data_IF_299181155373
#
_entry.id   IF_299181155373
#
_cell.length_a   1.000
_cell.length_b   1.000
_cell.length_c   1.000
_cell.angle_alpha   90.00
_cell.angle_beta   90.00
_cell.angle_gamma   90.00
#
_symmetry.space_group_name_H-M   'P 1'
#
loop_
_entity.id
_entity.type
_entity.pdbx_description
1 polymer ?
#
# COMPACT_ATOMS: atom_id res chain seq x y z
N UNK A 1 19.86 -14.23 9.39
CA UNK A 1 20.37 -14.22 8.09
C UNK A 1 19.79 -13.06 7.75
N UNK A 2 20.62 -12.01 7.72
CA UNK A 2 20.17 -10.20 7.19
C UNK A 2 19.82 -10.18 5.60
N UNK A 3 18.89 -10.11 5.23
CA UNK A 3 19.21 -9.30 4.15
C UNK A 3 18.97 -8.06 3.83
N UNK A 4 19.64 -7.53 2.77
CA UNK A 4 20.49 -6.08 2.42
C UNK A 4 19.23 -5.25 2.03
N UNK A 5 18.84 -4.11 3.09
CA UNK A 5 18.18 -2.93 2.92
C UNK A 5 18.56 -2.15 1.97
N UNK A 6 17.94 -2.14 1.27
CA UNK A 6 17.47 -1.04 -0.33
C UNK A 6 17.18 -0.03 0.10
N UNK A 7 17.76 0.73 -0.34
CA UNK A 7 17.57 2.68 0.22
C UNK A 7 16.43 3.30 -0.37
N UNK A 8 16.04 4.02 0.56
CA UNK A 8 14.61 4.17 0.40
C UNK A 8 13.73 5.05 -0.77
N UNK A 9 15.65 6.03 -1.65
CA UNK A 9 15.13 6.24 -3.10
C UNK A 9 14.90 5.69 -3.55
N UNK A 10 15.82 4.74 -3.76
CA UNK A 10 15.37 3.26 -4.82
C UNK A 10 14.13 2.74 -4.58
N UNK A 11 13.53 2.90 -3.30
CA UNK A 11 11.83 2.06 -3.11
C UNK A 11 11.01 2.93 -3.49
N UNK A 12 11.18 4.10 -3.44
CA UNK A 12 10.13 5.35 -4.34
C UNK A 12 10.65 5.12 -5.86
N UNK A 13 11.45 5.04 -6.30
CA UNK A 13 11.81 5.07 -7.72
C UNK A 13 10.60 3.99 -8.13
N UNK A 14 11.21 2.84 -7.82
CA UNK A 14 10.46 1.46 -8.08
C UNK A 14 8.76 1.32 -7.87
N UNK A 15 8.62 1.90 -7.03
CA UNK A 15 7.20 2.12 -6.02
C UNK A 15 6.54 3.19 -7.37
N UNK A 16 6.70 4.54 -7.98
CA UNK A 16 6.80 5.13 -8.77
C UNK A 16 6.58 4.80 -10.45
N UNK A 17 7.82 4.01 -10.86
CA UNK A 17 7.96 3.12 -11.92
C UNK A 17 6.80 2.24 -12.26
N UNK A 18 6.42 1.65 -11.19
CA UNK A 18 4.81 0.73 -11.13
C UNK A 18 3.74 1.50 -11.51
N UNK A 19 3.56 2.26 -10.67
CA UNK A 19 2.27 3.07 -10.42
C UNK A 19 1.95 3.57 -12.22
N UNK A 20 3.19 4.23 -13.12
CA UNK A 20 3.81 5.19 -14.46
C UNK A 20 3.07 3.76 -14.94
N UNK A 21 3.52 2.61 -15.21
CA UNK A 21 3.47 1.62 -16.05
C UNK A 21 2.04 1.06 -15.98
N UNK A 22 1.18 1.51 -14.69
CA UNK A 22 -0.46 0.87 -14.35
C UNK A 22 -0.84 2.23 -14.89
N UNK A 23 -0.75 3.03 -15.82
CA UNK A 23 -1.77 3.95 -16.18
C UNK A 23 -1.88 4.95 -15.11
N UNK A 24 -1.55 4.86 -13.89
CA UNK A 24 -2.02 5.67 -12.79
C UNK A 24 -2.27 7.29 -13.46
N UNK A 25 -2.78 7.83 -12.87
CA UNK A 25 -3.08 9.41 -13.24
C UNK A 25 -2.43 10.11 -12.71
N UNK A 26 -1.95 11.27 -13.30
CA UNK A 26 -0.70 12.28 -12.80
C UNK A 26 -1.48 12.42 -11.60
N UNK A 27 -2.62 13.12 -11.32
CA UNK A 27 -2.72 13.43 -9.87
C UNK A 27 -2.83 12.88 -8.64
N UNK A 28 -3.10 11.24 -8.92
CA UNK A 28 -2.62 10.33 -8.25
C UNK A 28 -1.24 9.45 -7.97
N UNK A 29 -0.42 9.89 -8.86
CA UNK A 29 1.41 10.32 -8.36
C UNK A 29 1.69 10.40 -7.35
N UNK A 30 1.18 11.49 -6.14
CA UNK A 30 1.48 11.77 -5.03
C UNK A 30 1.28 10.55 -4.18
N UNK A 31 0.48 9.73 -3.99
CA UNK A 31 0.19 8.51 -3.85
C UNK A 31 0.85 7.62 -3.94
N UNK A 32 1.94 7.88 -4.93
CA UNK A 32 2.87 6.62 -5.49
C UNK A 32 4.45 7.01 -4.81
N UNK A 33 4.35 7.30 -3.30
CA UNK A 33 5.07 7.73 -2.81
C UNK A 33 5.39 7.19 -1.30
N UNK A 34 6.61 6.62 -0.64
CA UNK A 34 6.24 6.02 0.17
C UNK A 34 6.14 6.58 1.65
N UNK A 35 6.70 7.61 1.34
CA UNK A 35 6.38 8.86 2.83
C UNK A 35 5.02 9.20 2.97
N UNK A 36 4.65 9.32 1.49
CA UNK A 36 3.21 9.85 1.44
C UNK A 36 1.89 8.69 1.47
N UNK A 37 2.44 7.69 1.41
CA UNK A 37 1.22 6.53 1.55
C UNK A 37 1.29 6.15 2.34
N UNK A 38 -0.07 7.08 3.49
CA UNK A 38 -0.57 6.50 5.08
C UNK A 38 -1.22 6.82 5.41
N UNK A 39 -2.16 6.28 6.35
CA UNK A 39 -3.53 6.36 6.76
C UNK A 39 -3.97 7.44 5.96
N UNK A 40 -3.98 8.91 6.42
CA UNK A 40 -4.41 10.07 6.25
C UNK A 40 -4.88 9.95 4.97
N UNK A 41 -3.88 9.43 3.99
CA UNK A 41 -3.99 9.86 2.19
C UNK A 41 -5.08 8.74 2.02
N UNK A 42 -4.41 7.35 2.31
CA UNK A 42 -5.81 6.64 2.21
C UNK A 42 -6.66 7.03 2.41
N UNK A 43 -7.29 7.23 3.51
CA UNK A 43 -8.51 7.77 4.02
C UNK A 43 -9.16 8.91 3.00
N UNK A 44 -8.06 9.55 2.47
CA UNK A 44 -8.84 11.03 1.67
C UNK A 44 -9.22 10.29 0.81
N UNK A 45 -8.15 9.18 -0.06
CA UNK A 45 -9.11 8.53 -1.12
C UNK A 45 -10.05 7.80 -1.12
N UNK A 46 -10.55 7.38 -0.03
CA UNK A 46 -11.51 6.05 0.04
C UNK A 46 -13.04 7.15 0.66
N UNK A 47 -12.72 8.18 1.30
CA UNK A 47 -13.72 8.97 1.35
C UNK A 47 -13.87 10.09 0.25
N UNK A 48 -13.49 10.21 -0.96
CA UNK A 48 -13.27 10.78 -2.12
C UNK A 48 -12.82 12.65 -1.89
N UNK A 49 -12.06 12.79 -0.86
CA UNK A 49 -11.80 14.19 -0.39
C UNK A 49 -10.49 14.36 -1.69
N UNK A 50 -9.73 13.79 -2.58
CA UNK A 50 -8.82 14.30 -2.96
C UNK A 50 -9.56 13.53 -4.10
N UNK A 51 -8.73 14.66 -5.05
CA UNK A 51 -8.27 14.67 -6.49
C UNK A 51 -8.24 13.57 -7.18
N UNK A 52 -7.60 12.61 -6.28
CA UNK A 52 -7.03 11.12 -7.04
C UNK A 52 -8.64 9.95 -6.64
N UNK A 53 -8.93 10.01 -7.60
CA UNK A 53 -10.60 8.76 -7.87
C UNK A 53 -10.02 7.19 -6.81
N UNK A 54 -11.09 6.93 -5.57
CA UNK A 54 -10.56 5.79 -5.02
C UNK A 54 -10.11 4.20 -5.67
N UNK A 55 -10.65 4.65 -7.27
CA UNK A 55 -10.50 3.30 -8.34
C UNK A 55 -9.13 3.18 -8.46
N UNK A 56 -8.24 4.25 -8.30
CA UNK A 56 -6.84 4.01 -8.20
C UNK A 56 -5.76 3.38 -7.25
N UNK A 57 -6.63 3.41 -6.33
CA UNK A 57 -5.82 2.61 -4.80
C UNK A 57 -5.79 1.15 -4.69
N UNK A 58 -6.41 0.48 -5.54
CA UNK A 58 -6.12 -1.20 -5.48
C UNK A 58 -4.73 -1.29 -6.58
N UNK A 59 -4.73 -0.79 -7.23
CA UNK A 59 -3.29 -0.34 -8.31
C UNK A 59 -2.27 -0.06 -7.13
N UNK A 60 -2.40 1.58 -6.91
CA UNK A 60 -1.39 1.98 -5.72
C UNK A 60 -0.83 0.94 -5.17
N UNK A 61 -1.97 0.08 -4.43
CA UNK A 61 -1.54 -0.82 -2.92
C UNK A 61 -0.64 -1.79 -3.64
N UNK A 62 -1.33 -2.49 -5.02
CA UNK A 62 -0.47 -3.67 -5.60
C UNK A 62 0.97 -2.99 -5.92
N UNK A 63 1.16 -1.97 -6.41
CA UNK A 63 2.19 -1.36 -6.60
C UNK A 63 3.26 -1.14 -5.42
N UNK A 64 2.58 -0.74 -4.40
CA UNK A 64 3.14 -0.41 -2.99
C UNK A 64 3.76 -1.76 -2.49
N UNK A 65 2.87 -2.89 -2.62
CA UNK A 65 3.47 -4.13 -2.05
C UNK A 65 4.43 -4.99 -2.78
N UNK A 66 4.55 -4.60 -4.54
CA UNK A 66 5.31 -5.02 -5.29
C UNK A 66 4.27 -6.54 -5.59
N UNK A 67 3.22 -6.51 -5.73
CA UNK A 67 2.19 -7.66 -6.02
C UNK A 67 2.64 -8.55 -5.03
N UNK A 68 3.37 -8.84 -3.81
CA UNK A 68 3.64 -9.83 -3.03
C UNK A 68 2.76 -9.93 -1.85
N UNK A 69 2.09 -11.16 -1.45
CA UNK A 69 1.54 -11.52 -0.42
C UNK A 69 2.82 -11.33 1.06
N UNK A 70 2.33 -10.21 2.09
CA UNK A 70 3.01 -10.54 3.24
C UNK A 70 1.88 -10.26 4.84
N UNK A 71 0.97 -11.32 4.42
CA UNK A 71 -0.09 -11.73 5.64
C UNK A 71 0.93 -12.27 6.53
N UNK A 72 2.29 -13.27 6.29
CA UNK A 72 2.62 -13.74 7.44
C UNK A 72 3.60 -13.05 8.14
N UNK A 73 4.11 -11.52 7.55
CA UNK A 73 4.67 -10.52 7.79
C UNK A 73 3.81 -10.27 9.13
N UNK A 74 3.21 -9.30 8.58
CA UNK A 74 1.84 -8.50 8.79
C UNK A 74 1.46 -9.56 10.43
N UNK A 75 1.10 -10.81 10.04
CA UNK A 75 0.76 -11.54 11.74
C UNK A 75 1.93 -11.22 12.88
N UNK A 76 3.57 -11.58 12.48
CA UNK A 76 4.31 -11.52 12.93
C UNK A 76 4.88 -10.17 13.63
N UNK A 77 4.38 -8.97 12.84
CA UNK A 77 3.97 -7.32 13.30
C UNK A 77 3.12 -7.31 14.34
N UNK A 78 2.24 -7.94 14.79
CA UNK A 78 0.76 -7.79 15.54
C UNK A 78 -0.21 -6.88 14.64
N UNK A 79 -0.71 -6.94 13.73
CA UNK A 79 -1.52 -6.67 12.45
C UNK A 79 -2.54 -7.64 12.77
N UNK A 80 -4.05 -7.60 13.98
CA UNK A 80 -5.15 -7.98 13.56
C UNK A 80 -5.42 -9.57 12.42
N UNK A 81 -6.01 -10.40 12.42
CA UNK A 81 -5.92 -11.37 11.04
C UNK A 81 -7.35 -10.57 11.03
N UNK A 82 -8.18 -9.91 11.26
CA UNK A 82 -9.01 -9.32 10.04
C UNK A 82 -8.76 -8.14 9.41
N UNK A 83 -7.49 -7.56 9.58
CA UNK A 83 -6.84 -6.61 8.69
C UNK A 83 -5.79 -7.09 8.32
N UNK A 84 -5.62 -8.37 7.90
CA UNK A 84 -4.53 -9.10 7.63
C UNK A 84 -4.83 -8.56 5.67
N UNK A 85 -6.04 -8.21 5.28
CA UNK A 85 -6.62 -8.20 3.98
C UNK A 85 -5.84 -6.95 3.37
N UNK A 86 -5.28 -6.17 3.77
CA UNK A 86 -4.05 -4.82 3.79
C UNK A 86 -2.88 -5.27 3.68
N UNK A 87 -2.23 -6.23 4.19
CA UNK A 87 -1.30 -7.53 3.80
C UNK A 87 -0.88 -8.20 2.41
N UNK A 88 -1.42 -7.93 1.71
CA UNK A 88 -1.90 -8.61 0.37
C UNK A 88 -2.20 -7.56 -0.65
N UNK A 89 -1.78 -7.47 -1.74
CA UNK A 89 -2.14 -6.61 -3.20
C UNK A 89 -3.87 -7.02 -3.35
N UNK A 90 -4.35 -5.91 -3.39
CA UNK A 90 -5.67 -6.57 -3.38
C UNK A 90 -6.22 -7.48 -4.80
N UNK A 91 -7.02 -8.65 -5.02
CA UNK A 91 -6.95 -9.13 -6.58
C UNK A 91 -7.51 -8.30 -7.37
N UNK A 92 -7.32 -8.33 -8.17
CA UNK A 92 -7.50 -7.24 -9.74
C UNK A 92 -9.64 -7.66 -9.78
N UNK A 93 -9.87 -8.46 -9.43
CA UNK A 93 -11.47 -8.43 -9.49
C UNK A 93 -12.10 -7.89 -8.33
N UNK A 94 -11.96 -6.27 -8.05
CA UNK A 94 -13.52 -6.24 -7.34
C UNK A 94 -13.79 -6.44 -6.44
N UNK A 95 -12.80 -6.22 -5.48
CA UNK A 95 -12.93 -5.63 -3.99
C UNK A 95 -13.28 -4.57 -3.65
N UNK A 96 -14.59 -3.95 -4.18
CA UNK A 96 -15.20 -2.70 -3.45
C UNK A 96 -14.29 -2.25 -2.02
N UNK A 97 -13.92 -1.00 -2.15
CA UNK A 97 -13.41 -0.55 -0.88
C UNK A 97 -14.15 0.08 -0.20
N UNK A 98 -15.01 -0.96 -0.03
CA UNK A 98 -16.28 -0.28 1.16
C UNK A 98 -15.85 0.08 2.41
N UNK A 99 -16.42 0.94 2.53
CA UNK A 99 -16.45 1.06 4.39
C UNK A 99 -15.92 0.49 5.78
N UNK A 100 -16.33 -1.21 5.34
CA UNK A 100 -15.71 -1.87 6.39
C UNK A 100 -14.28 -2.29 6.66
N UNK A 101 -13.64 -1.84 5.78
CA UNK A 101 -12.26 -1.64 6.01
C UNK A 101 -11.59 -0.38 6.44
N UNK A 102 -12.15 0.84 7.11
CA UNK A 102 -11.60 1.50 7.09
C UNK A 102 -11.09 1.64 8.59
N UNK A 103 -11.78 1.16 9.64
CA UNK A 103 -11.06 0.74 10.98
C UNK A 103 -9.43 -0.04 11.21
N UNK A 104 -8.76 -0.52 9.78
CA UNK A 104 -7.49 -1.28 9.77
C UNK A 104 -7.11 -0.60 9.04
N UNK A 105 -7.22 0.47 8.68
CA UNK A 105 -5.98 1.66 8.31
C UNK A 105 -5.26 2.11 9.50
N UNK A 106 -5.31 1.65 10.27
CA UNK A 106 -4.60 2.51 11.50
C UNK A 106 -3.21 1.80 12.27
N UNK A 107 -3.60 0.69 10.91
CA UNK A 107 -2.41 -0.73 10.71
C UNK A 107 -1.48 -0.23 9.53
N UNK A 108 -1.79 0.57 9.21
CA UNK A 108 -0.99 0.88 7.89
C UNK A 108 0.17 1.16 7.70
N UNK A 109 0.44 2.13 8.56
CA UNK A 109 2.40 2.18 9.61
C UNK A 109 3.14 0.99 10.11
N UNK A 110 2.05 -0.01 10.65
CA UNK A 110 2.70 -0.83 11.01
C UNK A 110 2.98 -2.01 10.32
N UNK A 111 2.14 -1.76 9.29
CA UNK A 111 2.08 -2.66 7.65
C UNK A 111 3.89 -1.86 7.11
N UNK A 112 3.74 -0.63 7.17
CA UNK A 112 5.32 -0.13 6.63
C UNK A 112 6.48 -0.42 7.51
N UNK A 113 6.45 -0.73 8.52
CA UNK A 113 7.63 -1.47 9.97
C UNK A 113 8.43 -2.61 10.20
N UNK A 114 7.57 -3.53 9.11
CA UNK A 114 7.78 -4.98 9.18
C UNK A 114 8.64 -5.19 8.22
N UNK A 115 9.97 -5.91 8.95
CA UNK A 115 11.38 -5.96 8.29
C UNK A 115 11.05 -7.32 6.64
N UNK A 116 9.67 -7.62 6.25
CA UNK A 116 9.29 -8.16 5.38
C UNK A 116 8.22 -7.43 4.62
N UNK A 117 8.14 -6.38 4.75
CA UNK A 117 6.75 -5.32 4.26
C UNK A 117 7.27 -4.34 2.96
N UNK A 118 7.87 -4.85 2.22
CA UNK A 118 8.59 -4.00 1.61
C UNK A 118 8.71 -4.11 -0.36
N UNK A 119 8.46 -2.89 -0.84
CA UNK A 119 9.06 -2.61 -1.80
C UNK A 119 10.56 -2.55 -1.51
N UNK A 120 11.05 -3.65 -1.04
CA UNK A 120 12.49 -3.88 -0.75
C UNK A 120 12.99 -2.80 0.59
N UNK A 121 13.38 -3.09 1.88
CA UNK A 121 14.73 -2.89 2.45
C UNK A 121 14.84 -4.42 3.05
#
# INVERSE_FOLDING_TARGET
MIEPTIPSTLANALFANCCRRSDIPEQCMPACDYDRYNSQLVSSLILERSECPPMALPTIHLCASRGQDHRECCARAGVPSQCTHYCAPFPRERVMLGGARFPCLIYLEQMKGAPQFIIIF
#
